data_IF_960856183178
#
_entry.id   IF_960856183178
#
_cell.length_a   1.000
_cell.length_b   1.000
_cell.length_c   1.000
_cell.angle_alpha   90.00
_cell.angle_beta   90.00
_cell.angle_gamma   90.00
#
_symmetry.space_group_name_H-M   'P 1'
#
loop_
_entity.id
_entity.type
_entity.pdbx_description
1 polymer ?
#
# COMPACT_ATOMS: atom_id res chain seq x y z
N UNK A 1 20.01 -5.42 -18.74
CA UNK A 1 21.66 -5.17 -18.33
C UNK A 1 21.41 -3.94 -17.86
N UNK A 2 21.21 -3.93 -16.52
CA UNK A 2 21.19 -2.55 -15.58
C UNK A 2 21.25 -2.97 -14.43
N UNK A 3 22.61 -2.47 -13.96
CA UNK A 3 23.65 -2.77 -12.46
C UNK A 3 22.74 -1.79 -11.83
N UNK A 4 21.27 -2.10 -11.02
CA UNK A 4 21.26 -1.10 -9.81
C UNK A 4 21.52 -1.67 -8.66
N UNK A 5 23.08 -0.88 -8.36
CA UNK A 5 23.32 -0.89 -7.01
C UNK A 5 22.60 -0.98 -5.87
N UNK A 6 21.45 -2.14 -5.59
CA UNK A 6 21.58 -2.27 -4.49
C UNK A 6 22.03 -2.22 -2.93
N UNK A 7 21.95 -0.76 -2.52
CA UNK A 7 23.21 -0.51 -1.07
C UNK A 7 23.48 0.31 -0.56
N UNK A 8 22.75 1.68 -1.32
CA UNK A 8 22.83 3.39 -0.62
C UNK A 8 22.04 3.93 -0.88
N UNK A 9 21.33 4.48 0.62
CA UNK A 9 20.76 5.37 0.33
C UNK A 9 20.92 6.78 -0.50
N UNK A 10 19.93 7.23 -1.20
CA UNK A 10 20.59 8.61 -2.15
C UNK A 10 21.19 8.92 -1.06
N UNK A 11 22.69 10.20 -1.75
CA UNK A 11 23.36 11.40 -0.98
C UNK A 11 22.55 12.68 -0.77
N UNK A 12 21.32 12.67 -0.88
CA UNK A 12 20.90 14.02 -0.88
C UNK A 12 20.56 15.12 0.37
N UNK A 13 20.72 16.15 -0.21
CA UNK A 13 20.35 16.85 1.57
C UNK A 13 19.30 17.00 2.50
N UNK A 14 18.37 16.55 1.79
CA UNK A 14 17.03 15.22 2.30
C UNK A 14 17.15 14.10 3.03
N UNK A 15 18.09 13.35 2.55
CA UNK A 15 18.54 12.08 3.17
C UNK A 15 19.43 11.70 4.09
N UNK A 16 20.42 12.95 3.97
CA UNK A 16 21.38 13.15 5.09
C UNK A 16 20.47 13.41 6.36
N UNK A 17 19.73 14.26 6.14
CA UNK A 17 18.73 15.20 7.13
C UNK A 17 18.30 14.04 7.81
N UNK A 18 17.50 12.69 7.08
CA UNK A 18 17.13 11.63 7.85
C UNK A 18 18.24 10.70 8.31
N UNK A 19 19.65 10.49 7.81
CA UNK A 19 20.25 9.90 8.80
C UNK A 19 20.62 10.32 10.20
N UNK A 20 20.85 12.06 9.96
CA UNK A 20 21.45 12.38 11.15
C UNK A 20 20.20 12.89 12.21
N UNK A 21 19.12 12.28 11.70
CA UNK A 21 18.02 12.15 13.20
C UNK A 21 18.04 10.19 13.17
N UNK A 22 18.14 9.55 12.49
CA UNK A 22 18.36 7.99 13.07
C UNK A 22 19.73 8.28 13.77
N UNK A 23 20.70 8.75 13.67
CA UNK A 23 21.61 9.04 14.48
C UNK A 23 21.69 9.79 15.96
N UNK A 24 20.46 10.52 15.77
CA UNK A 24 20.05 10.92 17.16
C UNK A 24 18.89 10.31 18.16
N UNK A 25 19.11 10.41 19.07
CA UNK A 25 17.49 9.66 19.64
C UNK A 25 16.40 10.76 19.17
N UNK A 26 16.00 11.25 17.85
CA UNK A 26 14.54 11.63 17.13
C UNK A 26 13.94 10.76 17.63
N UNK A 27 12.27 11.15 17.84
CA UNK A 27 11.33 10.70 17.69
C UNK A 27 10.74 10.04 15.77
N UNK A 28 10.00 9.01 16.33
CA UNK A 28 9.75 8.37 15.37
C UNK A 28 8.68 8.95 14.34
N UNK A 29 8.26 10.16 14.79
CA UNK A 29 7.12 11.11 13.90
C UNK A 29 8.20 11.79 13.21
N UNK A 30 9.31 12.22 13.87
CA UNK A 30 10.33 13.45 13.07
C UNK A 30 11.07 12.73 11.96
N UNK A 31 11.60 11.32 12.64
CA UNK A 31 12.10 10.11 11.24
C UNK A 31 10.92 10.22 10.32
N UNK A 32 10.11 9.74 10.32
CA UNK A 32 8.53 9.58 9.42
C UNK A 32 8.81 10.83 8.50
N UNK A 33 8.29 11.59 9.01
CA UNK A 33 8.22 13.00 8.20
C UNK A 33 9.33 13.09 7.69
N UNK A 34 10.50 13.16 7.78
CA UNK A 34 11.88 13.67 7.11
C UNK A 34 11.93 12.48 6.07
N UNK A 35 11.76 11.49 6.06
CA UNK A 35 11.65 10.19 5.22
C UNK A 35 10.70 10.39 4.37
N UNK A 36 9.33 10.65 4.53
CA UNK A 36 8.57 11.21 3.79
C UNK A 36 9.02 12.34 3.09
N UNK A 37 9.18 13.30 3.48
CA UNK A 37 9.49 14.74 2.90
C UNK A 37 10.86 14.90 1.90
N UNK A 38 11.72 13.28 2.09
CA UNK A 38 12.87 13.04 1.59
C UNK A 38 12.39 12.24 0.38
N UNK A 39 11.64 11.25 0.51
CA UNK A 39 10.79 10.23 -0.67
C UNK A 39 9.72 11.16 -1.56
N UNK A 40 9.32 12.66 -1.50
CA UNK A 40 8.19 13.45 -1.57
C UNK A 40 7.83 12.56 -3.40
N UNK A 41 9.32 13.15 -4.21
CA UNK A 41 9.77 12.84 -5.67
C UNK A 41 9.49 11.69 -6.27
N UNK A 42 9.40 11.22 -5.33
CA UNK A 42 9.61 9.35 -6.09
C UNK A 42 8.13 9.11 -5.66
N UNK A 43 7.74 8.92 -4.60
CA UNK A 43 5.97 8.76 -4.46
C UNK A 43 5.43 9.32 -5.93
N UNK A 44 5.84 10.67 -5.86
CA UNK A 44 5.25 11.42 -6.92
C UNK A 44 5.36 10.77 -8.43
N UNK A 45 6.48 10.03 -8.42
CA UNK A 45 6.89 9.59 -10.12
C UNK A 45 5.93 8.04 -9.74
N UNK A 46 6.20 7.62 -8.75
CA UNK A 46 5.17 6.41 -8.10
C UNK A 46 3.29 6.62 -8.80
N UNK A 47 3.07 7.68 -8.31
CA UNK A 47 1.77 7.78 -9.16
C UNK A 47 1.43 7.59 -10.76
N UNK A 48 2.37 8.00 -11.50
CA UNK A 48 2.67 7.96 -12.78
C UNK A 48 3.46 6.10 -12.98
N UNK A 49 3.42 5.55 -12.29
CA UNK A 49 3.94 3.97 -12.73
C UNK A 49 3.41 3.77 -13.49
N UNK A 50 3.48 2.71 -14.43
CA UNK A 50 1.79 2.30 -14.87
C UNK A 50 1.56 0.99 -13.84
N UNK A 51 2.29 0.20 -13.66
CA UNK A 51 2.10 -1.09 -12.99
C UNK A 51 1.66 -0.85 -11.43
N UNK A 52 1.67 0.46 -10.89
CA UNK A 52 1.12 1.18 -10.07
C UNK A 52 -0.07 1.60 -10.25
N UNK A 53 -0.59 2.23 -11.25
CA UNK A 53 -1.64 2.36 -11.94
C UNK A 53 -2.76 1.51 -11.58
N UNK A 54 -1.97 0.11 -12.68
CA UNK A 54 -2.78 -1.39 -12.84
C UNK A 54 -3.32 -1.47 -11.11
N UNK A 55 -2.07 -1.18 -10.43
CA UNK A 55 -2.35 -1.87 -8.75
C UNK A 55 -3.51 -1.33 -8.32
N UNK A 56 -3.60 -0.27 -8.30
CA UNK A 56 -4.48 0.92 -7.89
C UNK A 56 -5.75 0.95 -8.33
N UNK A 57 -6.04 -0.16 -10.25
CA UNK A 57 -6.98 -0.02 -10.74
C UNK A 57 -7.80 -0.99 -10.04
N UNK A 58 -6.96 -1.90 -9.53
CA UNK A 58 -7.14 -3.49 -8.94
C UNK A 58 -7.86 -2.94 -7.63
N UNK A 59 -7.55 -2.31 -6.88
CA UNK A 59 -8.10 -1.90 -5.51
C UNK A 59 -9.19 -1.10 -5.43
N UNK A 60 -9.66 -0.46 -6.61
CA UNK A 60 -11.02 0.24 -6.88
C UNK A 60 -11.89 -0.46 -7.44
N UNK A 61 -11.80 -1.22 -8.66
CA UNK A 61 -12.53 -1.48 -9.61
C UNK A 61 -13.21 -3.05 -8.82
N UNK A 62 -12.27 -4.11 -8.32
CA UNK A 62 -11.95 -5.67 -7.80
C UNK A 62 -13.98 -5.15 -7.11
N UNK A 63 -13.62 -4.70 -6.28
CA UNK A 63 -14.78 -4.55 -5.02
C UNK A 63 -16.07 -4.53 -5.95
N UNK A 64 -16.39 -3.74 -7.40
CA UNK A 64 -17.24 -3.41 -7.92
C UNK A 64 -17.43 -4.53 -9.27
N UNK A 65 -16.73 -5.27 -9.90
CA UNK A 65 -16.57 -6.57 -10.31
C UNK A 65 -17.09 -7.72 -9.90
N UNK A 66 -16.67 -7.39 -8.93
CA UNK A 66 -17.35 -8.48 -7.61
C UNK A 66 -18.83 -8.84 -7.57
N UNK A 67 -19.08 -7.60 -7.91
CA UNK A 67 -21.08 -7.40 -7.50
C UNK A 67 -21.65 -7.46 -8.71
N UNK A 68 -21.23 -7.91 -9.95
CA UNK A 68 -21.57 -7.42 -11.15
C UNK A 68 -21.88 -8.88 -11.50
N UNK A 69 -22.64 -9.31 -12.43
CA UNK A 69 -23.07 -10.50 -13.05
C UNK A 69 -21.89 -11.59 -13.46
N UNK A 70 -21.22 -10.86 -14.26
CA UNK A 70 -19.92 -11.52 -15.02
C UNK A 70 -18.72 -11.43 -14.42
N UNK A 71 -18.41 -11.40 -12.91
CA UNK A 71 -17.44 -11.51 -11.97
C UNK A 71 -16.48 -12.00 -12.51
N UNK A 72 -16.58 -13.98 -12.97
CA UNK A 72 -15.93 -14.75 -13.10
C UNK A 72 -15.06 -14.51 -14.31
N UNK A 73 -16.11 -13.78 -15.41
CA UNK A 73 -15.37 -13.59 -16.78
C UNK A 73 -14.34 -12.40 -16.53
N UNK A 74 -14.67 -11.38 -15.89
CA UNK A 74 -13.90 -11.01 -15.46
C UNK A 74 -12.53 -10.50 -14.93
N UNK A 75 -12.75 -11.71 -14.25
CA UNK A 75 -11.22 -12.55 -13.99
C UNK A 75 -10.85 -13.25 -14.58
N UNK A 76 -11.50 -13.79 -15.10
CA UNK A 76 -10.57 -15.03 -16.86
C UNK A 76 -9.90 -13.93 -17.35
N UNK A 77 -10.34 -12.37 -17.49
CA UNK A 77 -10.08 -11.39 -18.59
C UNK A 77 -8.89 -11.10 -17.86
N UNK A 78 -8.62 -10.84 -16.69
CA UNK A 78 -7.62 -10.69 -16.09
C UNK A 78 -6.19 -11.53 -15.99
N UNK A 79 -6.81 -12.90 -16.35
CA UNK A 79 -5.71 -13.82 -15.93
C UNK A 79 -5.59 -14.53 -14.99
N UNK A 80 -6.89 -14.56 -13.77
CA UNK A 80 -7.04 -15.26 -12.63
C UNK A 80 -7.67 -16.12 -12.77
N UNK A 81 -7.03 -17.69 -12.50
CA UNK A 81 -8.11 -18.73 -13.10
C UNK A 81 -9.37 -19.22 -12.28
N UNK A 82 -9.92 -20.03 -12.51
CA UNK A 82 -11.85 -19.83 -12.08
C UNK A 82 -11.57 -20.77 -10.82
N UNK A 83 -10.38 -21.56 -11.22
CA UNK A 83 -10.84 -22.43 -9.58
C UNK A 83 -9.73 -21.59 -8.37
N UNK A 84 -9.26 -20.29 -8.92
CA UNK A 84 -8.61 -18.99 -7.88
C UNK A 84 -9.64 -18.92 -6.78
N UNK A 85 -11.22 -18.63 -6.49
CA UNK A 85 -12.24 -18.34 -6.31
C UNK A 85 -12.36 -19.61 -5.10
N UNK A 86 -11.74 -20.96 -5.32
CA UNK A 86 -11.91 -22.10 -4.41
C UNK A 86 -11.44 -22.02 -2.65
N UNK A 87 -10.46 -20.66 -2.63
CA UNK A 87 -9.62 -20.28 -1.16
C UNK A 87 -9.31 -18.59 -1.13
N UNK A 88 -9.17 -18.19 -0.31
CA UNK A 88 -8.62 -16.63 -0.20
C UNK A 88 -7.50 -16.67 -0.78
N UNK A 89 -6.72 -17.62 -0.34
CA UNK A 89 -4.85 -17.76 -1.20
C UNK A 89 -4.99 -17.99 -2.50
N UNK A 90 -5.89 -18.62 -3.41
CA UNK A 90 -5.93 -19.19 -4.32
C UNK A 90 -6.33 -17.72 -5.43
N UNK A 91 -7.32 -16.71 -5.03
CA UNK A 91 -7.89 -15.51 -5.36
C UNK A 91 -6.48 -14.51 -5.23
N UNK A 92 -5.39 -14.45 -4.07
CA UNK A 92 -4.70 -14.00 -3.91
C UNK A 92 -3.67 -14.27 -4.96
N UNK A 93 -2.77 -15.70 -5.11
CA UNK A 93 -1.72 -15.95 -6.12
C UNK A 93 -2.63 -15.80 -7.43
N UNK A 94 -4.10 -16.07 -7.49
CA UNK A 94 -4.34 -14.99 -9.09
C UNK A 94 -4.15 -14.36 -9.38
N UNK A 95 -4.65 -13.02 -8.32
CA UNK A 95 -4.09 -11.72 -8.86
C UNK A 95 -2.85 -11.15 -8.63
N UNK A 96 -1.86 -11.94 -7.69
CA UNK A 96 -0.57 -11.22 -8.32
C UNK A 96 0.16 -12.38 -9.47
N UNK A 97 -0.66 -13.37 -9.61
CA UNK A 97 0.04 -13.64 -11.60
C UNK A 97 -0.47 -13.10 -12.27
N UNK A 98 -1.51 -12.25 -12.21
CA UNK A 98 -2.20 -11.09 -12.81
C UNK A 98 -1.52 -9.96 -13.10
N UNK A 99 -0.94 -9.41 -12.17
CA UNK A 99 -0.09 -8.44 -11.62
C UNK A 99 1.50 -8.58 -12.14
N UNK A 100 1.92 -9.49 -12.11
CA UNK A 100 3.56 -10.16 -13.22
C UNK A 100 3.19 -10.23 -14.44
N UNK A 101 1.81 -10.79 -15.15
CA UNK A 101 1.80 -10.53 -16.26
C UNK A 101 1.50 -9.30 -16.69
N UNK A 102 0.98 -8.36 -16.17
CA UNK A 102 1.27 -6.75 -16.06
C UNK A 102 2.28 -6.13 -16.28
N UNK A 103 3.15 -6.45 -15.12
CA UNK A 103 4.65 -5.99 -15.16
C UNK A 103 5.66 -6.71 -16.22
N UNK A 104 5.29 -8.33 -17.01
CA UNK A 104 6.10 -8.29 -18.00
C UNK A 104 5.13 -7.47 -19.27
N UNK A 105 4.10 -7.23 -19.16
CA UNK A 105 3.78 -6.69 -20.46
C UNK A 105 3.80 -5.20 -20.92
N UNK A 106 3.96 -4.56 -19.97
CA UNK A 106 4.53 -3.40 -19.61
C UNK A 106 6.53 -3.15 -19.66
N UNK A 107 6.79 -4.32 -19.67
CA UNK A 107 8.36 -4.48 -20.18
C UNK A 107 9.31 -4.00 -18.94
N UNK A 108 8.67 -3.65 -18.04
CA UNK A 108 9.15 -2.88 -16.48
C UNK A 108 9.00 -3.45 -15.24
N UNK A 109 9.94 -3.49 -14.52
CA UNK A 109 9.62 -3.86 -12.95
C UNK A 109 10.42 -1.99 -11.99
N UNK A 110 8.85 -1.99 -11.64
CA UNK A 110 9.42 -1.03 -10.24
C UNK A 110 9.23 -0.93 -9.27
N UNK A 111 9.71 -0.71 -8.08
CA UNK A 111 9.86 -0.47 -6.81
C UNK A 111 8.74 -0.11 -6.28
N UNK A 112 8.11 1.18 -7.17
CA UNK A 112 6.77 1.24 -6.47
C UNK A 112 5.80 0.33 -6.86
N UNK A 113 5.86 -0.13 -8.27
CA UNK A 113 4.75 -1.45 -8.41
C UNK A 113 4.92 -2.42 -7.52
N UNK A 114 6.19 -3.23 -7.10
CA UNK A 114 6.22 -4.27 -6.16
C UNK A 114 5.69 -3.91 -4.83
N UNK A 115 6.02 -2.72 -4.10
CA UNK A 115 5.50 -2.32 -2.92
C UNK A 115 4.21 -2.03 -2.82
N UNK A 116 3.28 -1.43 -4.17
CA UNK A 116 2.39 -1.52 -3.99
C UNK A 116 1.46 -2.88 -4.38
N UNK A 117 2.21 -3.38 -5.14
CA UNK A 117 1.75 -5.15 -4.94
C UNK A 117 1.44 -6.13 -4.01
N UNK A 118 2.55 -5.86 -2.88
CA UNK A 118 2.59 -6.34 -1.89
C UNK A 118 1.69 -5.68 -0.58
N UNK A 119 1.27 -4.63 -0.87
CA UNK A 119 0.44 -4.05 -0.01
C UNK A 119 -0.73 -4.25 -0.40
N UNK A 120 -1.29 -4.47 -1.88
CA UNK A 120 -2.92 -4.42 -2.19
C UNK A 120 -2.78 -5.80 -1.50
N UNK A 121 -2.23 -7.40 -2.09
CA UNK A 121 -2.55 -8.47 -1.75
C UNK A 121 -2.39 -8.83 0.00
N UNK A 122 -1.75 -8.40 0.94
CA UNK A 122 -1.87 -8.14 1.81
C UNK A 122 -3.00 -7.51 3.01
N UNK A 123 -3.37 -6.42 2.12
CA UNK A 123 -4.69 -6.08 2.57
C UNK A 123 -5.89 -6.66 2.59
N UNK A 124 -5.89 -7.34 1.18
CA UNK A 124 -6.91 -7.93 0.89
C UNK A 124 -7.10 -9.56 1.96
N UNK A 125 -6.06 -9.87 1.95
CA UNK A 125 -5.56 -11.02 2.95
C UNK A 125 -6.07 -10.57 3.99
N UNK A 126 -5.68 -9.91 4.89
CA UNK A 126 -6.61 -9.20 6.31
C UNK A 126 -8.24 -8.87 5.94
N UNK A 127 -8.48 -7.99 5.04
CA UNK A 127 -9.93 -7.83 5.22
C UNK A 127 -10.89 -8.93 4.83
N UNK A 128 -10.41 -10.13 3.85
CA UNK A 128 -11.30 -10.64 3.42
C UNK A 128 -11.28 -11.92 5.10
N UNK A 129 -10.13 -12.12 5.48
CA UNK A 129 -10.00 -12.96 6.86
C UNK A 129 -11.12 -12.49 7.64
N UNK A 130 -10.77 -11.13 7.94
CA UNK A 130 -12.19 -10.45 9.26
C UNK A 130 -13.48 -10.67 8.47
N UNK A 131 -13.49 -11.17 7.58
CA UNK A 131 -15.20 -10.91 6.80
C UNK A 131 -15.47 -12.26 6.70
N UNK A 132 -14.45 -13.47 6.27
CA UNK A 132 -15.04 -15.06 5.93
C UNK A 132 -15.41 -15.57 6.94
N UNK A 133 -16.28 -16.85 7.29
CA UNK A 133 -16.25 -17.57 8.23
C UNK A 133 -15.00 -18.41 8.58
N UNK A 134 -14.21 -18.66 9.78
CA UNK A 134 -13.05 -18.79 10.46
C UNK A 134 -12.96 -20.67 10.31
N UNK A 135 -14.28 -21.03 10.82
CA UNK A 135 -14.85 -22.66 10.75
C UNK A 135 -14.44 -23.84 9.96
N UNK A 136 -14.78 -23.30 8.77
CA UNK A 136 -15.15 -23.58 7.55
C UNK A 136 -14.17 -22.95 6.53
N UNK A 137 -13.73 -24.09 5.30
CA UNK A 137 -13.46 -23.70 4.26
C UNK A 137 -14.91 -22.67 3.35
N UNK A 138 -14.12 -21.08 2.82
CA UNK A 138 -15.34 -20.28 2.61
C UNK A 138 -15.71 -21.03 1.27
N UNK A 139 -16.99 -20.84 0.34
CA UNK A 139 -17.42 -21.18 -0.88
C UNK A 139 -16.86 -19.87 -1.81
N UNK A 140 -17.11 -20.14 -3.14
CA UNK A 140 -16.51 -19.20 -3.97
C UNK A 140 -17.44 -17.65 -4.06
N UNK A 141 -18.77 -18.71 -3.53
CA UNK A 141 -19.73 -17.20 -3.20
C UNK A 141 -19.52 -16.07 -2.36
N UNK A 142 -19.32 -16.59 -0.83
CA UNK A 142 -19.08 -15.85 -0.16
C UNK A 142 -17.36 -15.57 -0.01
N UNK A 143 -17.01 -15.72 -0.72
CA UNK A 143 -15.38 -14.81 -1.20
C UNK A 143 -16.02 -13.55 -2.56
N UNK A 144 -16.47 -14.08 -3.07
CA UNK A 144 -17.24 -12.91 -4.06
C UNK A 144 -17.94 -12.21 -3.22
N UNK A 145 -18.74 -12.42 -2.41
CA UNK A 145 -19.80 -11.39 -1.65
C UNK A 145 -18.69 -10.65 -1.30
N UNK A 146 -18.08 -11.11 0.25
CA UNK A 146 -17.11 -10.51 0.94
C UNK A 146 -16.62 -9.66 -0.14
N UNK A 147 -15.54 -9.70 -1.35
CA UNK A 147 -14.80 -8.78 -1.65
C UNK A 147 -15.90 -7.62 -2.53
N UNK A 148 -17.16 -7.75 -2.96
CA UNK A 148 -17.97 -7.32 -3.58
C UNK A 148 -18.45 -6.36 -2.05
N UNK A 149 -18.16 -6.69 -1.49
CA UNK A 149 -18.62 -5.61 -0.18
C UNK A 149 -18.00 -4.41 0.20
N UNK A 150 -16.34 -4.51 -0.06
CA UNK A 150 -15.81 -3.11 -0.22
C UNK A 150 -15.81 -2.25 -1.41
N UNK A 151 -17.58 -2.44 -2.68
CA UNK A 151 -17.62 -1.67 -3.23
C UNK A 151 -18.83 -0.99 -2.68
N UNK A 152 -18.72 -0.45 -1.08
CA UNK A 152 -19.49 0.71 0.06
C UNK A 152 -18.88 1.47 0.48
N UNK A 153 -19.02 2.43 0.43
CA UNK A 153 -18.06 3.98 0.53
C UNK A 153 -17.64 3.42 1.97
N UNK A 154 -18.08 3.15 3.10
CA UNK A 154 -17.52 2.80 4.47
C UNK A 154 -16.18 1.80 4.50
N UNK A 155 -16.54 0.17 4.00
CA UNK A 155 -15.78 -0.88 3.69
C UNK A 155 -14.93 -0.59 2.39
N UNK A 156 -14.76 0.75 1.55
CA UNK A 156 -13.65 1.33 1.00
C UNK A 156 -13.01 2.14 1.39
N UNK A 157 -13.27 3.18 2.07
CA UNK A 157 -12.79 3.13 3.28
C UNK A 157 -11.66 2.83 4.01
N UNK A 158 -12.14 1.78 4.46
CA UNK A 158 -11.11 0.53 5.20
C UNK A 158 -10.24 -0.03 4.42
N UNK A 159 -10.54 -0.36 3.20
CA UNK A 159 -10.18 -1.33 2.16
C UNK A 159 -8.97 0.08 1.82
N UNK A 160 -9.03 0.84 1.35
CA UNK A 160 -8.27 1.84 1.20
C UNK A 160 -7.38 2.00 2.34
N UNK A 161 -7.65 2.79 3.30
CA UNK A 161 -6.82 2.95 4.60
C UNK A 161 -5.62 1.70 4.76
N UNK A 162 -6.18 0.46 4.46
CA UNK A 162 -5.61 -0.65 4.93
C UNK A 162 -3.97 -0.71 3.85
N UNK A 163 -4.43 -0.79 2.41
CA UNK A 163 -3.77 -0.10 1.41
C UNK A 163 -2.94 0.65 1.67
N UNK A 164 -2.83 2.30 2.21
CA UNK A 164 -2.18 3.10 2.09
C UNK A 164 -1.22 3.50 3.12
N UNK A 165 -2.14 2.58 4.09
CA UNK A 165 -1.13 2.52 5.26
C UNK A 165 -0.06 1.54 5.19
N UNK A 166 0.05 0.31 5.10
CA UNK A 166 0.79 -1.04 4.70
C UNK A 166 1.92 0.32 3.49
N UNK A 167 1.66 0.37 1.99
CA UNK A 167 2.10 1.28 1.22
C UNK A 167 3.05 2.31 1.85
N UNK A 168 2.48 3.29 2.81
CA UNK A 168 3.31 4.13 3.21
C UNK A 168 4.48 3.39 3.45
N UNK A 169 4.24 2.59 5.06
CA UNK A 169 5.37 1.70 6.15
C UNK A 169 6.39 0.98 4.58
N UNK A 170 5.84 0.40 3.56
CA UNK A 170 6.87 -0.23 2.97
C UNK A 170 8.03 0.42 2.06
N UNK A 171 7.25 2.51 1.85
CA UNK A 171 8.16 3.06 1.05
C UNK A 171 9.16 3.99 1.78
N UNK A 172 8.62 3.43 3.26
CA UNK A 172 9.38 4.36 3.94
C UNK A 172 10.39 3.30 4.60
N UNK A 173 10.04 2.30 5.03
CA UNK A 173 10.83 1.05 5.01
C UNK A 173 11.83 0.54 4.00
N UNK A 174 11.83 0.50 2.65
CA UNK A 174 12.30 0.46 1.62
C UNK A 174 13.69 1.33 1.48
N UNK A 175 13.74 2.50 2.08
CA UNK A 175 14.57 3.84 2.10
C UNK A 175 15.11 3.60 3.03
N UNK A 176 14.85 3.43 4.32
CA UNK A 176 15.73 3.18 5.99
C UNK A 176 15.98 1.76 6.36
N UNK A 177 16.16 0.78 5.87
CA UNK A 177 16.58 -0.17 5.81
C UNK A 177 18.04 0.10 5.25
N UNK A 178 18.01 0.34 4.57
CA UNK A 178 19.30 0.71 3.37
C UNK A 178 20.29 1.28 5.04
N UNK A 179 19.97 1.94 5.88
CA UNK A 179 20.91 3.00 6.84
C UNK A 179 20.99 1.85 8.36
N UNK A 180 19.15 1.59 8.74
CA UNK A 180 19.18 0.48 9.67
C UNK A 180 20.08 -0.03 10.66
N UNK A 181 20.80 -0.76 9.65
CA UNK A 181 22.21 -1.68 9.70
C UNK A 181 23.18 -1.12 10.21
N UNK A 182 23.27 0.72 9.57
CA UNK A 182 24.69 1.11 10.70
C UNK A 182 24.21 1.73 11.42
N UNK A 183 23.42 1.86 12.27
CA UNK A 183 22.49 2.87 13.22
C UNK A 183 22.37 1.15 14.42
N UNK A 184 22.72 -0.56 13.67
CA UNK A 184 22.45 -1.33 15.04
C UNK A 184 24.17 -1.40 15.30
N UNK A 185 24.39 -2.28 16.91
CA UNK A 185 25.54 -2.30 17.25
C UNK A 185 25.69 -1.59 18.99
N UNK A 186 26.83 -1.81 19.69
CA UNK A 186 27.45 -1.52 20.33
C UNK A 186 27.26 0.24 20.38
N UNK A 187 26.76 0.87 21.61
CA UNK A 187 27.16 2.38 21.28
C UNK A 187 26.72 3.04 19.92
N UNK A 188 25.44 2.49 19.25
CA UNK A 188 24.62 3.49 17.94
C UNK A 188 23.06 3.22 18.76
N UNK A 189 22.36 4.45 18.08
CA UNK A 189 20.68 4.13 18.28
C UNK A 189 20.06 3.05 18.39
N UNK A 190 20.55 1.77 17.91
CA UNK A 190 19.88 0.31 18.19
C UNK A 190 20.74 -0.61 18.73
N UNK A 191 21.01 -0.56 19.94
CA UNK A 191 22.12 -1.74 20.94
C UNK A 191 21.83 -2.73 19.87
N UNK A 192 20.62 -3.48 19.78
CA UNK A 192 21.10 -4.73 19.51
C UNK A 192 19.35 -5.23 18.12
N UNK A 193 19.41 -5.85 17.39
CA UNK A 193 18.62 -6.03 16.52
C UNK A 193 17.23 -6.18 17.07
N UNK A 194 16.52 -6.29 18.51
CA UNK A 194 15.39 -5.95 18.89
C UNK A 194 15.02 -4.92 18.97
N UNK A 195 15.47 -3.62 19.22
CA UNK A 195 15.30 -2.32 19.64
C UNK A 195 15.40 -2.08 18.05
N UNK A 196 16.03 -2.31 16.66
CA UNK A 196 15.38 -2.21 15.35
C UNK A 196 13.93 -2.28 14.62
N UNK A 197 13.88 -3.93 15.27
CA UNK A 197 12.91 -4.44 15.06
C UNK A 197 11.38 -3.61 15.73
N UNK A 198 11.40 -3.37 17.14
CA UNK A 198 10.86 -2.37 17.52
C UNK A 198 10.32 -1.33 16.77
N UNK A 199 11.30 -0.60 16.50
CA UNK A 199 11.36 1.16 15.36
C UNK A 199 10.70 0.75 14.45
N UNK A 200 10.62 -0.60 13.90
CA UNK A 200 10.07 -1.14 12.60
C UNK A 200 8.32 -1.05 12.99
N UNK A 201 8.28 -1.88 13.91
CA UNK A 201 7.11 -2.04 14.38
C UNK A 201 6.21 -0.45 15.13
N UNK A 202 6.77 0.02 15.12
CA UNK A 202 6.35 1.60 16.11
C UNK A 202 6.36 2.50 14.58
N UNK A 203 7.12 2.21 13.63
CA UNK A 203 6.83 3.08 11.80
C UNK A 203 5.73 2.38 11.63
N UNK A 204 5.49 1.60 11.53
CA UNK A 204 4.40 0.30 10.60
C UNK A 204 2.85 0.81 11.66
N UNK A 205 3.15 1.28 13.01
CA UNK A 205 1.94 1.53 13.48
C UNK A 205 1.10 3.12 13.30
N UNK A 206 2.97 3.89 13.43
CA UNK A 206 2.68 4.96 12.78
C UNK A 206 2.02 5.91 11.73
N UNK A 207 2.39 5.22 10.94
CA UNK A 207 2.17 5.20 9.29
C UNK A 207 0.57 4.36 9.11
N UNK A 208 0.00 3.60 9.83
CA UNK A 208 -1.50 2.64 10.11
C UNK A 208 -2.34 3.89 10.95
N UNK A 209 -1.75 4.83 11.69
CA UNK A 209 -2.74 5.87 12.42
C UNK A 209 -2.32 7.16 11.52
N UNK A 210 -1.07 7.45 10.74
CA UNK A 210 -1.83 8.35 9.76
C UNK A 210 -2.34 8.26 8.71
N UNK A 211 -2.65 6.96 8.42
CA UNK A 211 -3.38 6.57 7.47
C UNK A 211 -5.01 6.64 7.55
N UNK A 212 -5.44 6.73 8.95
CA UNK A 212 -6.66 7.44 9.45
C UNK A 212 -7.54 8.69 8.10
N UNK A 213 -6.34 9.63 7.76
CA UNK A 213 -6.50 10.59 7.18
C UNK A 213 -7.37 10.21 5.67
N UNK A 214 -6.87 9.21 4.83
CA UNK A 214 -7.62 8.51 4.11
C UNK A 214 -8.93 7.95 4.12
N UNK A 215 -9.13 7.35 5.13
CA UNK A 215 -10.46 6.65 5.93
C UNK A 215 -11.17 8.02 5.82
N UNK A 216 -11.13 8.85 6.40
CA UNK A 216 -12.19 10.11 6.02
C UNK A 216 -12.51 10.55 4.57
N UNK A 217 -11.89 10.01 3.55
CA UNK A 217 -12.27 10.87 2.44
C UNK A 217 -12.70 9.94 1.43
N UNK A 218 -12.13 8.84 1.67
CA UNK A 218 -11.95 7.68 0.53
C UNK A 218 -13.34 6.79 0.17
N UNK A 219 -14.36 7.23 1.44
CA UNK A 219 -15.17 6.73 1.13
C UNK A 219 -16.26 7.41 0.99
N UNK A 220 -16.75 8.69 0.68
CA UNK A 220 -16.95 10.02 0.15
C UNK A 220 -16.54 9.95 -1.25
N UNK A 221 -15.07 9.83 -1.85
CA UNK A 221 -15.05 9.69 -2.89
C UNK A 221 -15.07 8.66 -3.74
N UNK A 222 -15.59 7.68 -3.28
CA UNK A 222 -16.05 6.17 -3.72
C UNK A 222 -17.41 6.45 -4.36
N UNK A 223 -17.69 6.91 -3.21
CA UNK A 223 -19.61 7.19 -3.34
C UNK A 223 -20.23 8.15 -4.88
N UNK A 224 -19.36 9.44 -4.30
CA UNK A 224 -19.18 10.28 -5.52
C UNK A 224 -19.37 9.93 -7.05
N UNK A 225 -17.71 9.12 -7.20
CA UNK A 225 -17.19 8.91 -8.24
C UNK A 225 -17.95 7.84 -9.04
N UNK A 226 -18.35 6.94 -8.00
CA UNK A 226 -18.60 5.43 -8.61
C UNK A 226 -20.04 5.29 -8.84
N UNK A 227 -20.96 5.72 -7.92
CA UNK A 227 -22.35 5.83 -8.01
C UNK A 227 -22.93 7.25 -8.07
N UNK A 228 -22.20 8.52 -8.18
CA UNK A 228 -23.44 9.65 -8.09
C UNK A 228 -23.05 10.13 -9.45
N UNK A 229 -21.36 10.04 -9.96
CA UNK A 229 -21.07 10.90 -10.77
C UNK A 229 -20.66 9.76 -12.51
N UNK A 230 -20.89 8.29 -12.00
CA UNK A 230 -20.54 7.43 -12.79
C UNK A 230 -19.50 7.46 -13.66
N UNK A 231 -18.49 8.74 -12.96
CA UNK A 231 -17.32 8.53 -14.06
C UNK A 231 -15.96 7.74 -13.50
N UNK A 232 -16.22 6.50 -12.84
CA UNK A 232 -14.93 5.90 -12.93
C UNK A 232 -13.53 5.63 -13.70
N UNK A 233 -13.00 6.58 -14.56
CA UNK A 233 -11.61 6.06 -15.01
C UNK A 233 -10.53 6.00 -14.20
N UNK A 234 -8.88 5.50 -15.49
CA UNK A 234 -7.83 5.50 -14.64
C UNK A 234 -7.60 7.18 -14.04
N UNK A 235 -7.73 8.17 -14.69
CA UNK A 235 -7.52 9.38 -14.31
C UNK A 235 -8.19 9.59 -12.97
N UNK A 236 -9.25 9.25 -12.66
CA UNK A 236 -10.12 9.34 -11.43
C UNK A 236 -9.46 8.57 -10.69
N UNK A 237 -8.95 7.15 -10.24
CA UNK A 237 -7.84 6.64 -9.98
C UNK A 237 -6.86 7.44 -9.40
N UNK A 238 -5.95 7.63 -10.10
CA UNK A 238 -4.52 8.73 -10.30
C UNK A 238 -5.02 10.06 -9.48
N UNK A 239 -5.72 10.51 -9.31
CA UNK A 239 -6.31 11.70 -8.83
C UNK A 239 -6.48 10.99 -7.22
N UNK A 240 -7.09 10.29 -6.81
CA UNK A 240 -7.55 9.58 -5.87
C UNK A 240 -6.28 9.25 -5.15
N UNK A 241 -5.37 7.83 -6.10
CA UNK A 241 -4.23 7.93 -5.43
C UNK A 241 -2.70 9.26 -4.57
N UNK A 242 -2.89 10.22 -5.94
CA UNK A 242 -2.14 11.16 -5.67
C UNK A 242 -2.59 11.90 -4.34
N UNK A 243 -3.96 12.32 -4.54
CA UNK A 243 -4.31 13.48 -2.91
C UNK A 243 -4.24 12.31 -1.99
N UNK A 244 -4.50 10.96 -2.00
CA UNK A 244 -4.11 10.26 -0.86
C UNK A 244 -2.60 10.22 -0.32
N UNK A 245 -1.65 9.89 -0.96
CA UNK A 245 0.28 10.24 -1.00
C UNK A 245 0.27 11.89 -0.86
N UNK A 246 -0.21 12.93 -1.12
CA UNK A 246 -0.28 14.32 -0.76
C UNK A 246 -1.00 13.92 1.31
N UNK A 247 -2.14 13.43 1.04
CA UNK A 247 -2.73 13.76 2.87
C UNK A 247 -1.97 12.70 3.72
N UNK A 248 -1.28 11.83 3.56
CA UNK A 248 -0.29 10.56 4.06
C UNK A 248 0.96 11.74 4.53
N UNK A 249 1.64 12.30 3.62
CA UNK A 249 2.58 12.63 4.04
C UNK A 249 2.82 13.80 4.72
N UNK A 250 1.11 14.47 5.06
CA UNK A 250 1.42 16.01 5.92
C UNK A 250 0.71 15.23 7.08
N UNK A 251 0.20 13.95 7.02
CA UNK A 251 -0.10 13.31 8.30
C UNK A 251 0.75 13.01 9.33
N UNK A 252 2.03 12.35 8.47
CA UNK A 252 3.05 11.96 8.74
C UNK A 252 4.27 12.97 9.93
N UNK A 253 3.52 14.14 9.61
CA UNK A 253 4.20 14.83 10.39
C UNK A 253 3.63 16.28 11.47
N UNK A 254 2.50 15.49 11.26
CA UNK A 254 1.38 16.51 12.01
C UNK A 254 1.30 16.30 13.59
N UNK A 255 1.33 15.15 13.92
CA UNK A 255 1.13 14.61 15.54
C UNK A 255 2.22 15.30 16.17
N UNK A 256 3.48 16.26 15.88
CA UNK A 256 3.89 16.60 16.92
C UNK A 256 3.53 17.90 17.12
N UNK A 257 1.96 18.12 16.76
CA UNK A 257 1.81 19.46 17.56
C UNK A 257 0.45 19.10 18.91
N UNK A 258 0.49 17.98 18.73
CA UNK A 258 -0.46 17.47 19.81
C UNK A 258 -0.33 16.57 21.03
N UNK A 259 1.11 16.21 21.52
CA UNK A 259 1.79 16.01 22.78
C UNK A 259 2.59 16.86 22.98
#
# INVERSE_FOLDING_TARGET
MGHIRLGTLPRSKKWREVVGLIDSEASIDAIAEAAAKASELDLSRASKDPLFQFISSLLVRLPLLARAPGFEDALADLGVRENALSSVTGLLAGLELAIDRQSFQIGSSSDAGELAKTALLETLSVQLRDQLPSLFKPTSQEIRAALGSFASGGRFADLARGFFARLAYRSLDYYLSRELANHTGQDKRFTDDAQRIAFQQALAQHTFEASQIVQEFAGGWYGKTVWQKQSLDQEAIDRFTQYAFKKMRTELGRRRDTA
#
